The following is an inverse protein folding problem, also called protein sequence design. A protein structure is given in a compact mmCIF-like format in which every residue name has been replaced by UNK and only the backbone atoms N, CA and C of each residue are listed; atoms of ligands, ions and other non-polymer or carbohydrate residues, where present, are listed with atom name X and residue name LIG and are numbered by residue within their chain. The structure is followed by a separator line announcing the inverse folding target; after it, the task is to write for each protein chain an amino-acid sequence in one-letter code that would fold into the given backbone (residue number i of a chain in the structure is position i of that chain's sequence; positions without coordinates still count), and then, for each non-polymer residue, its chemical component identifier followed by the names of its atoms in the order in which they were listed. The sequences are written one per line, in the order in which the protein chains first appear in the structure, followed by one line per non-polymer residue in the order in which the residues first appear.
data_IF_388864255403
#
_entry.id   IF_388864255403
#
_cell.length_a   1.000
_cell.length_b   1.000
_cell.length_c   1.000
_cell.angle_alpha   90.00
_cell.angle_beta   90.00
_cell.angle_gamma   90.00
#
_symmetry.space_group_name_H-M   'P 1'
#
loop_
_entity.id
_entity.type
_entity.pdbx_description
1 polymer ?
#
# COMPACT_ATOMS: atom_id res chain seq x y z
N UNK A 1 -23.85 13.83 -4.61
CA UNK A 1 -23.48 12.70 -4.19
C UNK A 1 -21.95 12.99 -3.59
N UNK A 2 -22.09 12.71 -2.23
CA UNK A 2 -20.62 12.74 -1.76
C UNK A 2 -19.39 11.80 -2.41
N UNK A 3 -18.55 12.19 -2.63
CA UNK A 3 -17.44 11.48 -3.06
C UNK A 3 -16.61 10.94 -2.27
N UNK A 4 -16.81 9.96 -2.24
CA UNK A 4 -15.88 9.08 -1.44
C UNK A 4 -14.28 10.01 -1.23
N UNK A 5 -13.59 9.77 -0.25
CA UNK A 5 -12.51 10.13 -0.63
C UNK A 5 -11.95 9.17 -1.08
N UNK A 6 -10.49 10.14 -2.24
CA UNK A 6 -9.85 9.33 -2.84
C UNK A 6 -8.75 9.39 -2.79
N UNK A 7 -7.94 8.71 -2.56
CA UNK A 7 -6.73 8.53 -2.27
C UNK A 7 -5.43 9.36 -3.95
N UNK A 8 -4.79 9.84 -3.70
CA UNK A 8 -3.70 10.21 -5.13
C UNK A 8 -2.88 9.29 -5.39
N UNK A 9 -2.39 8.66 -4.31
CA UNK A 9 -1.45 7.94 -4.71
C UNK A 9 -1.91 5.95 -5.27
N UNK A 10 -2.69 5.52 -5.09
CA UNK A 10 -3.34 4.24 -5.76
C UNK A 10 -4.37 4.19 -5.66
N UNK A 11 -4.92 3.07 -6.66
CA UNK A 11 -6.22 3.39 -6.83
C UNK A 11 -6.79 1.62 -6.70
N UNK A 12 -8.07 1.49 -6.44
CA UNK A 12 -8.61 0.01 -5.75
C UNK A 12 -8.05 -0.69 -6.89
N UNK A 13 -7.67 -1.68 -6.92
CA UNK A 13 -7.23 -2.98 -7.45
C UNK A 13 -5.83 -2.62 -8.46
N UNK A 14 -5.72 -1.83 -8.17
CA UNK A 14 -4.18 -1.35 -8.88
C UNK A 14 -3.03 -2.66 -8.40
N UNK A 15 -2.68 -2.62 -9.76
CA UNK A 15 -1.44 -3.60 -9.36
C UNK A 15 0.47 -2.76 -9.29
N UNK A 16 1.17 -3.22 -8.20
CA UNK A 16 1.94 -2.18 -8.25
C UNK A 16 3.06 -3.22 -7.36
N UNK A 17 4.32 -2.57 -8.09
CA UNK A 17 5.23 -2.86 -7.83
C UNK A 17 6.36 -2.29 -6.49
N UNK A 18 6.32 -2.91 -5.21
CA UNK A 18 6.52 -2.59 -3.94
C UNK A 18 7.88 -2.70 -3.30
N UNK A 19 8.37 -1.80 -2.51
CA UNK A 19 9.21 -2.28 -1.92
C UNK A 19 9.32 -2.27 -0.63
N UNK A 20 9.46 -3.58 0.15
CA UNK A 20 8.94 -3.46 1.43
C UNK A 20 9.89 -3.10 2.39
N UNK A 21 9.70 -1.67 2.93
CA UNK A 21 10.60 -0.72 4.05
C UNK A 21 10.52 -1.57 5.32
N UNK A 22 9.46 -2.09 5.93
CA UNK A 22 9.44 -2.73 7.53
C UNK A 22 8.25 -3.50 7.73
N UNK A 23 8.18 -3.66 9.09
CA UNK A 23 7.20 -4.60 9.05
C UNK A 23 6.36 -4.00 10.19
N UNK A 24 5.10 -4.81 10.13
CA UNK A 24 4.22 -4.04 11.01
C UNK A 24 3.76 -5.37 11.91
N UNK A 25 3.00 -5.45 12.96
CA UNK A 25 2.45 -6.05 13.92
C UNK A 25 1.25 -7.07 12.84
N UNK A 26 1.67 -8.51 13.32
CA UNK A 26 0.10 -9.19 12.36
C UNK A 26 0.98 -9.90 11.50
N UNK A 27 2.13 -9.72 11.15
CA UNK A 27 2.61 -10.28 10.03
C UNK A 27 3.12 -9.50 8.63
N UNK A 28 2.65 -8.16 8.41
CA UNK A 28 2.26 -7.01 7.01
C UNK A 28 3.61 -6.29 7.26
N UNK A 29 3.85 -6.65 5.59
CA UNK A 29 5.20 -6.00 5.75
C UNK A 29 4.65 -4.22 4.87
N UNK A 30 5.27 -3.25 5.11
CA UNK A 30 4.96 -2.25 4.86
C UNK A 30 5.80 -1.69 3.46
N UNK A 31 5.11 -0.61 2.60
CA UNK A 31 5.67 -0.50 1.77
C UNK A 31 5.13 1.14 1.76
N UNK A 32 5.96 1.88 1.21
CA UNK A 32 5.52 3.72 1.33
C UNK A 32 6.02 4.03 0.09
N UNK A 33 5.30 5.14 0.01
CA UNK A 33 5.41 5.96 -1.70
C UNK A 33 5.41 7.14 -0.90
N UNK A 34 6.66 7.51 -1.52
CA UNK A 34 6.74 9.27 -0.92
C UNK A 34 6.48 10.07 -2.33
N UNK A 35 6.11 10.96 -2.19
CA UNK A 35 5.53 12.12 -3.60
C UNK A 35 5.98 13.36 -2.96
N UNK A 36 5.53 14.74 -3.72
CA UNK A 36 5.61 15.82 -3.49
C UNK A 36 4.05 16.03 -2.61
N UNK A 37 3.31 15.25 -2.25
CA UNK A 37 2.28 15.28 -1.72
C UNK A 37 2.26 14.61 -0.59
N UNK A 38 3.51 14.39 0.22
CA UNK A 38 3.96 13.23 1.50
C UNK A 38 4.00 11.88 1.03
N UNK A 39 4.31 11.08 2.37
CA UNK A 39 3.81 9.73 2.18
C UNK A 39 2.88 8.88 2.70
N UNK A 40 2.80 7.60 1.63
CA UNK A 40 1.36 6.85 1.81
C UNK A 40 2.01 5.64 1.66
N UNK A 41 1.32 5.13 3.21
CA UNK A 41 1.60 3.86 3.62
C UNK A 41 0.72 2.60 2.94
N UNK A 42 1.33 1.30 2.42
CA UNK A 42 0.80 0.67 1.85
C UNK A 42 0.56 -1.02 2.92
N UNK A 43 -0.06 -1.91 3.81
CA UNK A 43 0.21 -2.72 4.22
C UNK A 43 0.00 -4.20 3.33
N UNK A 44 1.14 -4.61 2.85
CA UNK A 44 1.03 -6.04 1.92
C UNK A 44 0.90 -7.59 3.32
N UNK A 45 0.13 -8.61 3.34
CA UNK A 45 0.61 -9.07 4.08
C UNK A 45 1.58 -10.39 3.87
N UNK A 46 2.31 -11.03 4.72
CA UNK A 46 3.34 -12.26 4.36
C UNK A 46 4.45 -11.64 2.91
N UNK A 47 5.20 -10.88 3.63
CA UNK A 47 5.85 -10.12 3.36
C UNK A 47 7.10 -9.40 4.04
N UNK A 48 8.26 -9.66 3.84
CA UNK A 48 9.71 -9.62 4.34
C UNK A 48 10.15 -8.07 4.41
N UNK A 49 10.08 -7.12 5.20
CA UNK A 49 11.46 -6.44 4.91
C UNK A 49 12.78 -6.79 3.48
N UNK A 50 12.86 -6.15 2.76
CA UNK A 50 13.26 -6.04 1.66
C UNK A 50 13.54 -6.97 0.67
N UNK A 51 11.92 -6.90 0.44
CA UNK A 51 11.48 -7.79 -0.89
C UNK A 51 11.27 -7.04 -2.14
N UNK A 52 10.97 -6.92 -2.97
CA UNK A 52 10.45 -6.22 -3.56
C UNK A 52 9.68 -6.98 -4.30
N UNK A 53 8.42 -6.87 -4.16
CA UNK A 53 6.98 -7.70 -4.46
C UNK A 53 6.07 -6.63 -5.71
N UNK A 54 5.40 -7.70 -5.90
CA UNK A 54 3.91 -7.43 -6.78
C UNK A 54 2.46 -7.27 -6.00
N UNK A 55 2.41 -6.34 -5.89
CA UNK A 55 0.60 -6.31 -5.31
C UNK A 55 -0.53 -5.85 -5.20
N UNK A 56 -1.60 -6.33 -5.41
CA UNK A 56 -2.62 -5.45 -5.76
C UNK A 56 -3.22 -4.94 -4.90
N UNK A 57 -3.85 -3.75 -5.10
CA UNK A 57 -4.51 -3.06 -4.21
C UNK A 57 -6.30 -3.58 -3.58
N UNK A 58 -6.37 -3.59 -2.39
CA UNK A 58 -7.50 -4.29 -2.23
C UNK A 58 -8.25 -3.52 -1.43
N UNK A 59 -7.45 -2.34 -0.65
CA UNK A 59 -8.62 -1.67 -0.03
C UNK A 59 -7.83 0.11 0.37
N UNK A 60 -8.26 0.78 -0.04
CA UNK A 60 -7.71 2.09 -0.36
C UNK A 60 -7.99 3.70 0.48
N UNK A 61 -7.73 4.00 1.34
CA UNK A 61 -8.46 4.85 2.35
C UNK A 61 -7.68 6.74 1.92
N UNK A 62 -7.66 7.17 3.26
CA UNK A 62 -7.04 8.48 2.86
C UNK A 62 -5.49 8.54 3.44
N UNK A 63 -5.43 7.73 4.23
CA UNK A 63 -4.18 7.47 4.47
C UNK A 63 -2.93 6.43 4.40
N UNK A 64 -3.94 5.16 3.92
CA UNK A 64 -2.98 4.44 3.66
C UNK A 64 -3.94 3.28 3.26
N UNK A 65 -3.11 2.24 2.49
CA UNK A 65 -4.17 0.70 1.83
C UNK A 65 -3.21 0.06 2.32
N UNK A 66 -4.47 -1.01 1.86
CA UNK A 66 -3.99 -2.36 1.88
C UNK A 66 -4.20 -3.40 0.71
N UNK A 67 -2.72 -3.77 0.40
CA UNK A 67 -2.89 -4.87 -0.91
C UNK A 67 -2.79 -6.05 -0.58
N UNK A 68 -2.74 -6.80 -1.57
CA UNK A 68 -2.32 -8.57 -1.48
C UNK A 68 -1.49 -8.73 -2.52
N UNK A 69 -0.70 -9.84 -1.96
CA UNK A 69 0.55 -10.16 -2.65
C UNK A 69 0.53 -11.20 -4.17
N UNK A 70 0.83 -10.93 -4.97
CA UNK A 70 0.04 -11.43 -6.38
C UNK A 70 1.18 -12.49 -6.95
#
# INVERSE_FOLDING_TARGET
MPRRERNKFVKRNQILELKIENYAFGGKGIARIHSDEGSFVIFVPNTLPGQLVKAQIKKSSKKYAEAKLI
#
